data_IF_792312102803
#
_entry.id   IF_792312102803
#
_cell.length_a   1.000
_cell.length_b   1.000
_cell.length_c   1.000
_cell.angle_alpha   90.00
_cell.angle_beta   90.00
_cell.angle_gamma   90.00
#
_symmetry.space_group_name_H-M   'P 1'
#
loop_
_entity.id
_entity.type
_entity.pdbx_description
1 polymer ?
#
# COMPACT_ATOMS: atom_id res chain seq x y z
N UNK A 1 -5.21 -27.37 -11.77
CA UNK A 1 -6.24 -26.60 -13.05
C UNK A 1 -6.95 -25.49 -11.93
N UNK A 2 -6.51 -24.38 -11.55
CA UNK A 2 -7.08 -23.30 -10.57
C UNK A 2 -8.22 -23.10 -11.25
N UNK A 3 -9.46 -23.16 -10.82
CA UNK A 3 -10.77 -22.57 -11.62
C UNK A 3 -11.06 -21.65 -10.28
N UNK A 4 -11.29 -20.52 -10.96
CA UNK A 4 -11.57 -19.21 -10.29
C UNK A 4 -13.36 -19.17 -9.56
N UNK A 5 -13.54 -19.51 -8.07
CA UNK A 5 -14.66 -19.81 -7.25
C UNK A 5 -15.28 -18.32 -7.31
N UNK A 6 -17.15 -18.35 -8.09
CA UNK A 6 -17.51 -17.04 -7.82
C UNK A 6 -17.69 -16.27 -6.63
N UNK A 7 -18.25 -15.22 -6.60
CA UNK A 7 -18.12 -14.53 -4.79
C UNK A 7 -19.73 -15.28 -4.64
N UNK A 8 -20.56 -15.34 -5.35
CA UNK A 8 -22.32 -15.53 -4.89
C UNK A 8 -21.68 -17.14 -4.44
N UNK A 9 -21.11 -18.21 -5.22
CA UNK A 9 -21.50 -19.33 -4.89
C UNK A 9 -20.68 -19.66 -3.49
N UNK A 10 -19.68 -18.56 -3.01
CA UNK A 10 -19.04 -18.12 -1.74
C UNK A 10 -20.10 -17.61 -0.75
N UNK A 11 -21.20 -16.85 -1.21
CA UNK A 11 -22.38 -16.56 -0.40
C UNK A 11 -23.00 -17.71 0.62
N UNK A 12 -23.51 -18.11 -0.91
CA UNK A 12 -24.42 -19.39 -0.59
C UNK A 12 -23.77 -20.71 0.34
N UNK A 13 -22.45 -21.21 0.00
CA UNK A 13 -21.59 -21.72 0.96
C UNK A 13 -21.52 -21.75 2.37
N UNK A 14 -21.50 -20.06 3.00
CA UNK A 14 -21.21 -19.27 4.25
C UNK A 14 -22.84 -19.53 4.88
N UNK A 15 -24.19 -18.94 3.61
CA UNK A 15 -25.32 -18.78 4.22
C UNK A 15 -25.83 -20.48 4.53
N UNK A 16 -25.68 -21.80 3.96
CA UNK A 16 -26.20 -22.50 4.34
C UNK A 16 -25.41 -23.03 5.46
N UNK A 17 -24.37 -22.32 5.82
CA UNK A 17 -23.18 -23.14 6.92
C UNK A 17 -24.07 -22.85 8.47
N UNK A 18 -24.30 -21.13 8.13
CA UNK A 18 -24.61 -20.62 9.32
C UNK A 18 -26.05 -20.49 9.35
N UNK A 19 -26.92 -21.24 8.58
CA UNK A 19 -28.37 -21.41 9.25
C UNK A 19 -28.41 -22.79 9.06
N UNK A 20 -27.31 -24.07 9.39
CA UNK A 20 -26.73 -25.19 9.64
C UNK A 20 -27.84 -25.70 9.02
N UNK A 21 -28.22 -25.74 7.36
CA UNK A 21 -28.90 -26.40 6.65
C UNK A 21 -28.71 -27.55 6.10
N UNK A 22 -27.65 -27.37 6.14
CA UNK A 22 -26.58 -28.33 5.35
C UNK A 22 -25.05 -29.20 6.39
N UNK A 23 -25.09 -30.35 6.78
CA UNK A 23 -23.70 -30.48 7.26
C UNK A 23 -22.29 -30.12 6.46
N UNK A 24 -21.26 -29.87 6.93
CA UNK A 24 -20.25 -28.91 5.98
C UNK A 24 -19.55 -29.94 4.60
N UNK A 25 -19.81 -31.10 5.11
CA UNK A 25 -18.88 -32.18 4.23
C UNK A 25 -20.13 -31.86 3.09
N UNK A 26 -21.26 -32.10 2.76
CA UNK A 26 -22.33 -31.90 1.89
C UNK A 26 -22.00 -30.93 0.82
N UNK A 27 -22.22 -29.40 2.03
CA UNK A 27 -21.69 -27.70 1.27
C UNK A 27 -20.36 -28.12 0.55
N UNK A 28 -19.42 -28.83 0.82
CA UNK A 28 -17.95 -28.61 0.15
C UNK A 28 -18.01 -30.00 -1.41
N UNK A 29 -19.54 -30.92 -1.00
CA UNK A 29 -19.41 -31.52 -1.99
C UNK A 29 -19.82 -31.14 -3.08
N UNK A 30 -21.31 -30.69 -2.73
CA UNK A 30 -21.88 -29.66 -4.24
C UNK A 30 -21.25 -28.65 -4.31
N UNK A 31 -20.40 -27.82 -3.96
CA UNK A 31 -19.83 -26.62 -4.70
C UNK A 31 -18.60 -26.61 -4.65
N UNK A 32 -17.91 -27.94 -4.32
CA UNK A 32 -16.71 -28.27 -4.86
C UNK A 32 -15.42 -27.69 -4.10
N UNK A 33 -15.46 -27.02 -3.15
CA UNK A 33 -14.60 -26.57 -2.24
C UNK A 33 -13.84 -27.68 -1.42
N UNK A 34 -12.39 -26.78 -1.38
CA UNK A 34 -11.79 -27.94 -0.52
C UNK A 34 -12.16 -26.90 0.94
N UNK A 35 -12.08 -28.03 2.33
CA UNK A 35 -12.25 -27.79 3.45
C UNK A 35 -11.51 -26.34 3.64
N UNK A 36 -10.43 -26.08 3.21
CA UNK A 36 -9.39 -24.94 3.70
C UNK A 36 -9.77 -23.64 3.01
N UNK A 37 -10.10 -23.81 1.88
CA UNK A 37 -11.17 -22.55 1.36
C UNK A 37 -12.08 -21.92 1.82
N UNK A 38 -13.00 -23.32 2.11
CA UNK A 38 -14.22 -22.73 2.73
C UNK A 38 -13.64 -22.28 4.64
N UNK A 39 -12.56 -22.56 4.91
CA UNK A 39 -12.21 -21.54 6.52
C UNK A 39 -11.66 -20.56 5.93
N UNK A 40 -10.97 -20.62 5.38
CA UNK A 40 -10.55 -19.01 5.16
C UNK A 40 -11.49 -17.58 4.67
N UNK A 41 -12.71 -18.26 3.94
CA UNK A 41 -13.80 -17.91 3.36
C UNK A 41 -14.80 -17.42 5.02
N UNK A 42 -14.90 -18.40 5.56
CA UNK A 42 -15.74 -18.19 6.65
C UNK A 42 -14.52 -17.13 7.70
N UNK A 43 -13.54 -17.58 7.64
CA UNK A 43 -12.59 -16.13 9.11
C UNK A 43 -13.04 -14.93 8.11
N UNK A 44 -12.64 -15.09 6.96
CA UNK A 44 -13.09 -13.34 6.56
C UNK A 44 -14.18 -12.91 7.01
N UNK A 45 -15.33 -13.66 6.21
CA UNK A 45 -17.02 -13.48 6.50
C UNK A 45 -16.91 -13.04 8.00
N UNK A 46 -16.50 -13.95 9.15
CA UNK A 46 -17.14 -13.46 10.81
C UNK A 46 -16.15 -12.19 10.72
N UNK A 47 -14.62 -11.61 10.39
CA UNK A 47 -13.98 -10.67 10.93
C UNK A 47 -13.98 -9.37 10.32
N UNK A 48 -14.84 -9.19 8.77
CA UNK A 48 -14.71 -7.93 8.21
C UNK A 48 -16.72 -8.11 7.22
N UNK A 49 -17.27 -8.94 7.74
CA UNK A 49 -18.66 -9.20 7.11
C UNK A 49 -18.58 -9.12 5.37
N UNK A 50 -17.71 -9.72 4.81
CA UNK A 50 -17.61 -9.22 3.54
C UNK A 50 -16.80 -10.70 3.23
N UNK A 51 -16.92 -11.35 1.92
CA UNK A 51 -16.17 -12.73 1.63
C UNK A 51 -14.63 -12.07 0.42
N UNK A 52 -15.19 -11.29 0.10
CA UNK A 52 -13.81 -10.29 -1.30
C UNK A 52 -12.87 -9.73 0.25
N UNK A 53 -11.64 -9.92 0.08
CA UNK A 53 -10.75 -9.07 0.57
C UNK A 53 -10.76 -7.70 -0.12
N UNK A 54 -11.05 -7.06 0.04
CA UNK A 54 -10.98 -5.73 -0.71
C UNK A 54 -9.12 -5.35 -0.38
N UNK A 55 -8.43 -5.70 -1.09
CA UNK A 55 -6.92 -5.33 -1.66
C UNK A 55 -7.05 -3.61 -1.47
N UNK A 56 -6.36 -3.14 -0.27
CA UNK A 56 -6.05 -2.22 -0.55
C UNK A 56 -5.08 -2.09 -1.70
N UNK A 57 -5.19 -0.79 -2.69
CA UNK A 57 -4.22 -1.35 -3.68
C UNK A 57 -2.94 -0.69 -3.24
N UNK A 58 -2.17 -2.49 -3.05
CA UNK A 58 -0.79 -1.85 -2.52
C UNK A 58 -0.61 -0.91 -1.14
N UNK A 59 -0.71 -0.93 -0.10
CA UNK A 59 -0.05 -0.82 1.12
C UNK A 59 1.64 -1.18 0.43
N UNK A 60 2.27 -0.57 0.08
CA UNK A 60 3.83 -0.61 -0.45
C UNK A 60 3.99 -0.44 1.53
N UNK A 61 5.54 -0.74 1.50
CA UNK A 61 6.15 -0.20 2.57
C UNK A 61 6.01 1.43 3.09
N UNK A 62 5.62 1.82 3.78
CA UNK A 62 5.24 2.95 4.53
C UNK A 62 6.47 3.76 4.28
N UNK A 63 6.46 5.32 3.47
CA UNK A 63 7.90 5.80 3.45
C UNK A 63 8.04 6.32 4.63
N UNK A 64 9.33 6.03 4.38
CA UNK A 64 10.10 6.44 5.55
C UNK A 64 9.88 8.41 6.19
N UNK A 65 9.44 9.08 5.09
CA UNK A 65 9.37 10.19 5.25
C UNK A 65 7.75 10.33 5.63
N UNK A 66 7.47 11.03 6.47
CA UNK A 66 5.90 11.41 6.49
C UNK A 66 5.47 12.59 5.69
N UNK A 67 3.77 12.20 5.41
CA UNK A 67 4.01 13.31 4.10
C UNK A 67 3.85 14.80 4.00
N UNK A 68 3.66 14.79 5.51
CA UNK A 68 3.99 16.51 5.79
C UNK A 68 4.82 17.18 5.50
N UNK A 69 6.48 16.14 5.71
CA UNK A 69 7.75 16.60 5.47
C UNK A 69 8.18 16.53 3.82
N UNK A 70 7.30 15.80 3.21
CA UNK A 70 7.24 15.50 1.64
C UNK A 70 6.41 16.85 1.03
N UNK A 71 5.68 16.90 1.63
CA UNK A 71 5.00 18.51 1.46
C UNK A 71 5.73 19.43 1.32
N UNK A 72 6.30 19.90 2.53
CA UNK A 72 7.44 20.73 2.97
C UNK A 72 8.27 21.16 2.16
N UNK A 73 8.85 19.85 1.72
CA UNK A 73 9.96 19.87 0.79
C UNK A 73 9.53 20.15 -0.83
N UNK A 74 8.23 19.73 -0.98
CA UNK A 74 8.10 20.36 -2.72
C UNK A 74 7.52 21.87 -2.76
N UNK A 75 7.72 22.08 -1.18
CA UNK A 75 6.64 23.86 -1.35
C UNK A 75 7.91 24.28 -1.33
N UNK A 76 9.22 24.49 -0.80
CA UNK A 76 10.29 24.94 -0.88
C UNK A 76 11.20 24.49 -2.13
N UNK A 77 11.33 24.02 -2.60
CA UNK A 77 12.00 23.48 -4.01
C UNK A 77 10.93 23.93 -4.96
N UNK A 78 9.45 24.23 -4.70
CA UNK A 78 8.70 25.35 -6.15
C UNK A 78 8.69 26.26 -5.98
N UNK A 79 8.92 27.03 -4.22
CA UNK A 79 9.04 28.44 -4.43
C UNK A 79 10.53 28.92 -4.77
N UNK A 80 11.34 27.97 -4.48
CA UNK A 80 12.67 28.26 -5.35
C UNK A 80 13.64 27.42 -5.59
N UNK A 81 13.43 27.16 -7.19
CA UNK A 81 14.28 26.11 -7.36
C UNK A 81 15.83 26.15 -7.74
N UNK A 82 16.46 26.70 -6.80
CA UNK A 82 17.73 27.14 -6.53
C UNK A 82 18.30 25.53 -5.37
N UNK A 83 16.99 25.54 -4.24
CA UNK A 83 17.42 24.75 -3.40
C UNK A 83 18.17 23.45 -3.43
N UNK A 84 19.23 23.33 -2.97
CA UNK A 84 20.40 21.72 -2.63
C UNK A 84 19.75 20.98 -2.27
N UNK A 85 20.25 19.52 -2.69
CA UNK A 85 19.73 18.30 -2.16
C UNK A 85 19.98 18.22 -0.77
N UNK A 86 21.29 19.04 -0.14
CA UNK A 86 22.15 18.91 0.83
C UNK A 86 21.63 19.78 2.00
N UNK A 87 20.85 20.75 1.82
CA UNK A 87 20.16 21.94 2.27
C UNK A 87 18.68 21.23 2.40
N UNK A 88 17.82 20.64 1.44
CA UNK A 88 16.68 20.35 1.96
C UNK A 88 17.30 18.97 2.89
N UNK A 89 18.01 18.26 3.25
CA UNK A 89 18.53 17.67 4.19
C UNK A 89 18.78 18.15 5.36
N UNK A 90 19.48 19.22 5.09
CA UNK A 90 20.08 20.08 6.54
C UNK A 90 18.85 20.67 7.26
N UNK A 91 17.38 20.89 6.54
CA UNK A 91 15.99 21.71 6.58
C UNK A 91 15.43 20.56 7.29
N UNK A 92 15.20 19.16 6.86
CA UNK A 92 14.73 18.03 7.96
C UNK A 92 15.53 18.08 9.09
N UNK A 93 16.85 18.11 8.99
CA UNK A 93 16.98 17.29 10.08
C UNK A 93 17.43 18.26 11.53
N UNK A 94 17.27 19.83 11.06
CA UNK A 94 17.00 20.67 12.08
C UNK A 94 14.97 21.31 12.17
N UNK A 95 14.82 21.24 11.14
CA UNK A 95 13.30 21.72 11.64
C UNK A 95 12.13 20.59 11.82
N UNK A 96 12.78 19.14 11.16
CA UNK A 96 11.76 17.85 11.55
C UNK A 96 12.47 16.73 12.34
N UNK A 97 13.75 17.18 12.62
CA UNK A 97 14.64 16.13 13.57
C UNK A 97 14.64 14.77 12.74
N UNK A 98 14.61 14.95 11.68
CA UNK A 98 14.98 13.31 10.62
C UNK A 98 16.09 13.58 9.86
N UNK A 99 17.21 12.59 10.01
CA UNK A 99 18.35 12.23 9.51
C UNK A 99 17.93 11.40 8.37
N UNK A 100 18.05 11.62 7.18
CA UNK A 100 17.84 10.36 6.13
C UNK A 100 18.93 10.75 5.11
N UNK A 101 19.28 9.44 4.49
CA UNK A 101 20.27 9.70 3.63
C UNK A 101 19.30 10.21 1.89
N UNK A 102 20.77 10.88 1.20
CA UNK A 102 20.30 11.92 0.35
C UNK A 102 19.14 11.29 -1.00
N UNK A 103 19.52 9.41 -1.21
CA UNK A 103 18.37 8.77 -1.90
C UNK A 103 16.90 8.44 -1.50
N UNK A 104 17.05 8.99 0.02
CA UNK A 104 15.16 8.57 0.39
C UNK A 104 14.28 9.64 0.15
N UNK A 105 15.33 10.82 0.31
CA UNK A 105 15.04 12.28 -0.10
C UNK A 105 14.48 12.23 -1.92
N UNK A 106 15.25 11.66 -2.44
CA UNK A 106 15.10 11.69 -3.99
C UNK A 106 14.32 10.97 -4.65
N UNK A 107 14.39 9.30 -3.81
CA UNK A 107 13.16 8.43 -3.96
C UNK A 107 11.69 9.10 -3.88
N UNK A 108 11.38 9.60 -2.66
CA UNK A 108 10.24 10.21 -2.31
C UNK A 108 10.11 11.07 -3.05
N UNK A 109 10.73 12.67 -3.34
CA UNK A 109 10.06 13.44 -4.06
C UNK A 109 9.73 13.14 -5.40
N UNK A 110 11.02 12.02 -6.09
CA UNK A 110 10.16 11.44 -7.17
C UNK A 110 8.91 10.97 -7.21
N UNK A 111 8.84 9.79 -5.82
CA UNK A 111 7.25 9.31 -5.71
C UNK A 111 6.18 10.47 -5.87
N UNK A 112 6.60 11.59 -4.97
CA UNK A 112 5.75 13.01 -5.20
C UNK A 112 5.25 13.46 -5.99
N UNK A 113 5.66 13.25 -7.47
CA UNK A 113 5.95 13.46 -9.04
C UNK A 113 6.78 14.45 -9.38
N UNK A 114 7.66 14.94 -8.58
CA UNK A 114 8.93 15.61 -9.21
C UNK A 114 9.72 15.01 -10.25
N UNK A 115 10.10 16.08 -11.34
CA UNK A 115 10.89 15.08 -12.33
C UNK A 115 12.10 14.87 -12.42
N UNK A 116 12.18 13.98 -12.66
CA UNK A 116 14.15 13.45 -12.84
C UNK A 116 15.10 14.06 -13.29
N UNK A 117 14.50 15.24 -14.45
CA UNK A 117 15.67 16.07 -14.49
C UNK A 117 15.51 17.49 -13.56
N UNK A 118 14.87 17.95 -13.24
CA UNK A 118 14.71 18.61 -12.17
C UNK A 118 15.74 18.22 -10.69
N UNK A 119 15.25 16.91 -10.64
CA UNK A 119 15.90 16.00 -9.51
C UNK A 119 17.82 16.13 -9.66
N UNK A 120 17.99 15.83 -11.01
CA UNK A 120 19.19 15.88 -11.38
C UNK A 120 19.97 16.60 -11.33
N UNK A 121 19.78 18.37 -11.79
CA UNK A 121 19.89 19.77 -11.76
C UNK A 121 20.40 19.66 -10.41
N UNK A 122 19.33 19.43 -9.11
CA UNK A 122 19.75 20.02 -7.82
C UNK A 122 20.81 19.17 -7.70
N UNK A 123 20.95 17.96 -7.70
CA UNK A 123 22.32 16.98 -7.43
C UNK A 123 23.64 16.99 -8.23
N UNK A 124 23.73 17.88 -9.31
CA UNK A 124 24.63 17.99 -10.56
C UNK A 124 25.13 19.35 -9.91
N UNK A 125 24.90 20.50 -9.19
CA UNK A 125 25.58 21.59 -9.11
C UNK A 125 26.36 21.68 -7.43
N UNK A 126 26.31 20.28 -6.95
CA UNK A 126 27.44 20.03 -6.52
C UNK A 126 28.67 19.75 -6.95
N UNK A 127 28.75 19.19 -7.71
CA UNK A 127 29.87 18.22 -8.33
C UNK A 127 30.97 19.45 -8.72
N UNK A 128 30.54 21.01 -8.87
CA UNK A 128 31.57 21.35 -9.36
C UNK A 128 31.70 22.72 -8.24
#
# INVERSE_FOLDING_TARGET
>A
MYRKISRDVKIAAISLYEHGQLPLKDILNCIGFSESTFYRVLYLWRTTGDIVRHTIKNPGRSPLLHHDNIQYLLRLVRHSPDWFLDELLRLLEHNHFISVHYTTIHCELERAGMSTKKLKVIAIERSE
#
